data_IF_717974537230
#
_entry.id   IF_717974537230
#
_cell.length_a   1.000
_cell.length_b   1.000
_cell.length_c   1.000
_cell.angle_alpha   90.00
_cell.angle_beta   90.00
_cell.angle_gamma   90.00
#
_symmetry.space_group_name_H-M   'P 1'
#
loop_
_entity.id
_entity.type
_entity.pdbx_description
1 polymer ?
#
# COMPACT_ATOMS: atom_id res chain seq x y z
N UNK A 1 15.15 4.96 28.66
CA UNK A 1 14.66 4.89 26.89
C UNK A 1 14.95 3.42 27.12
N UNK A 2 14.17 2.20 26.82
CA UNK A 2 14.38 0.65 26.71
C UNK A 2 14.50 0.59 25.36
N UNK A 3 15.02 -0.94 25.08
CA UNK A 3 15.51 -1.63 24.02
C UNK A 3 14.68 -1.57 23.04
N UNK A 4 13.46 -1.29 22.85
CA UNK A 4 12.46 -1.11 21.90
C UNK A 4 12.35 0.23 21.16
N UNK A 5 12.14 1.13 21.97
CA UNK A 5 12.21 2.45 21.24
C UNK A 5 13.38 2.81 20.73
N UNK A 6 14.90 2.23 21.13
CA UNK A 6 16.21 3.00 20.85
C UNK A 6 16.39 1.96 19.27
N UNK A 7 15.38 0.41 18.98
CA UNK A 7 15.50 -0.14 18.10
C UNK A 7 15.24 -0.10 16.60
N UNK A 8 13.28 0.48 16.71
CA UNK A 8 12.49 0.76 16.24
C UNK A 8 12.59 2.24 16.06
N UNK A 9 12.96 3.36 16.87
CA UNK A 9 12.93 4.65 16.38
C UNK A 9 14.11 5.12 15.84
N UNK A 10 15.16 3.95 14.93
CA UNK A 10 16.28 5.24 14.22
C UNK A 10 16.26 5.28 13.34
N UNK A 11 16.82 6.36 12.65
CA UNK A 11 16.79 6.93 11.91
C UNK A 11 17.02 6.28 10.49
N UNK A 12 17.95 5.20 10.32
CA UNK A 12 17.68 4.16 9.06
C UNK A 12 16.49 3.29 8.92
N UNK A 13 15.44 3.57 9.78
CA UNK A 13 13.68 2.35 9.41
C UNK A 13 12.89 3.76 9.88
N UNK A 14 13.06 5.22 9.35
CA UNK A 14 12.50 6.22 9.62
C UNK A 14 11.12 5.76 8.42
N UNK A 15 10.06 5.95 8.90
CA UNK A 15 8.68 5.62 7.77
C UNK A 15 8.74 7.30 7.41
N UNK A 16 7.51 7.40 6.17
CA UNK A 16 7.24 8.50 5.78
C UNK A 16 6.24 9.26 6.73
N UNK A 17 6.77 11.03 7.31
CA UNK A 17 6.02 11.63 7.92
C UNK A 17 4.24 12.08 7.68
N UNK A 18 3.69 12.29 8.38
CA UNK A 18 2.55 12.76 7.74
C UNK A 18 1.90 13.94 7.12
N UNK A 19 2.81 14.85 7.26
CA UNK A 19 2.82 16.27 6.97
C UNK A 19 3.72 16.32 4.95
N UNK A 20 4.55 14.83 4.97
CA UNK A 20 5.16 14.38 3.52
C UNK A 20 4.21 14.03 3.01
N UNK A 21 3.08 12.55 3.61
CA UNK A 21 2.29 12.39 2.87
C UNK A 21 0.89 13.20 2.54
N UNK A 22 0.64 14.39 3.08
CA UNK A 22 0.11 14.99 2.83
C UNK A 22 0.15 16.40 1.65
N UNK A 23 1.33 16.66 1.68
CA UNK A 23 2.06 17.80 0.59
C UNK A 23 2.43 17.19 -0.46
N UNK A 24 3.41 15.78 -0.53
CA UNK A 24 3.75 15.31 -1.48
C UNK A 24 3.12 14.17 -1.88
N UNK A 25 2.02 13.12 -1.78
CA UNK A 25 1.52 11.90 -1.85
C UNK A 25 -0.26 12.56 -2.17
N UNK A 26 -0.56 13.56 -1.58
CA UNK A 26 -2.16 13.59 -1.79
C UNK A 26 -2.13 15.37 -1.83
N UNK A 27 -1.53 15.44 -2.58
CA UNK A 27 -1.24 17.34 -2.98
C UNK A 27 -2.12 17.28 -4.27
N UNK A 28 -2.36 16.45 -5.25
CA UNK A 28 -2.85 16.41 -6.78
C UNK A 28 -2.84 15.53 -6.97
N UNK A 29 -4.53 15.48 -7.98
CA UNK A 29 -5.37 14.36 -8.19
C UNK A 29 -4.19 13.94 -9.38
N UNK A 30 -3.07 14.23 -9.88
CA UNK A 30 -2.27 13.64 -10.63
C UNK A 30 -1.10 13.07 -9.74
N UNK A 31 -0.86 13.53 -8.92
CA UNK A 31 0.07 12.67 -7.82
C UNK A 31 -0.34 11.16 -7.29
N UNK A 32 -1.51 11.47 -6.77
CA UNK A 32 -2.52 10.29 -6.53
C UNK A 32 -2.49 9.00 -7.65
N UNK A 33 -2.36 9.66 -8.80
CA UNK A 33 -2.90 8.62 -10.02
C UNK A 33 -1.39 7.78 -10.12
N UNK A 34 -0.33 9.15 -9.96
CA UNK A 34 1.15 8.58 -9.73
C UNK A 34 1.27 7.59 -9.44
N UNK A 35 1.34 7.82 -7.88
CA UNK A 35 1.23 6.60 -7.31
C UNK A 35 0.34 5.34 -7.36
N UNK A 36 -0.73 5.51 -7.84
CA UNK A 36 -1.62 4.11 -8.08
C UNK A 36 -0.78 3.43 -9.41
N UNK A 37 -0.64 3.90 -10.07
CA UNK A 37 -0.18 3.85 -11.75
C UNK A 37 1.55 3.60 -11.88
N UNK A 38 2.36 3.17 -10.48
CA UNK A 38 3.70 2.99 -10.58
C UNK A 38 3.98 1.72 -11.65
N UNK A 39 5.15 2.49 -12.04
CA UNK A 39 5.77 1.62 -13.10
C UNK A 39 6.37 0.26 -12.15
N UNK A 40 6.62 -0.99 -13.14
CA UNK A 40 7.31 -2.19 -12.30
C UNK A 40 8.29 -2.12 -12.00
N UNK A 41 8.88 -2.21 -10.79
CA UNK A 41 9.98 -2.14 -10.09
C UNK A 41 10.29 -3.03 -9.30
N UNK A 42 11.32 -3.58 -9.80
CA UNK A 42 11.78 -5.39 -9.36
C UNK A 42 12.32 -4.73 -7.48
N UNK A 43 12.52 -3.89 -7.53
CA UNK A 43 13.42 -3.34 -5.96
C UNK A 43 12.41 -3.49 -5.02
N UNK A 44 11.27 -3.36 -5.15
CA UNK A 44 9.70 -3.40 -4.58
C UNK A 44 9.03 -4.12 -4.50
N UNK A 45 8.39 -4.64 -3.14
CA UNK A 45 7.44 -5.74 -3.41
C UNK A 45 5.90 -5.34 -3.66
N UNK A 46 5.98 -6.56 -4.40
CA UNK A 46 4.45 -6.78 -5.19
C UNK A 46 4.96 -5.58 -6.86
N UNK A 47 5.71 -5.75 -7.14
CA UNK A 47 6.43 -4.84 -8.44
C UNK A 47 5.92 -3.57 -8.60
N UNK A 48 6.22 -2.58 -6.77
CA UNK A 48 5.31 -1.22 -6.80
C UNK A 48 3.94 -1.61 -7.16
N UNK A 49 3.40 -2.43 -7.90
CA UNK A 49 1.88 -1.88 -8.14
C UNK A 49 0.75 -2.02 -6.88
N UNK A 50 1.26 -2.76 -5.59
CA UNK A 50 -0.14 -2.64 -3.88
C UNK A 50 0.40 -1.87 -3.33
N UNK A 51 0.23 -0.40 -3.88
CA UNK A 51 0.53 0.96 -2.78
C UNK A 51 -0.62 1.23 -2.23
N UNK A 52 -0.35 1.43 -0.90
CA UNK A 52 -1.04 2.18 -0.28
C UNK A 52 -0.71 3.84 0.11
N UNK A 53 -1.66 4.67 -0.20
CA UNK A 53 -0.72 5.90 -0.10
C UNK A 53 -0.62 6.58 1.04
N UNK A 54 -1.95 6.02 2.12
CA UNK A 54 -2.31 6.98 3.42
C UNK A 54 -1.14 6.21 4.45
N UNK A 55 -0.85 5.25 4.47
CA UNK A 55 -0.08 4.42 5.11
C UNK A 55 1.91 4.22 4.30
N UNK A 56 2.21 4.73 3.52
CA UNK A 56 3.07 4.88 2.66
C UNK A 56 3.93 3.51 2.98
N UNK A 57 2.79 2.71 2.25
CA UNK A 57 3.98 0.93 2.70
C UNK A 57 2.99 0.44 0.98
N UNK A 58 4.26 -0.75 0.64
CA UNK A 58 4.03 -1.71 -0.52
C UNK A 58 3.58 -2.91 -0.09
N UNK A 59 2.85 -3.41 -0.41
CA UNK A 59 2.04 -4.78 -0.38
C UNK A 59 2.73 -6.45 -1.71
N UNK A 60 2.46 -7.64 -0.95
CA UNK A 60 3.74 -8.31 -2.30
C UNK A 60 2.31 -8.60 -2.98
N UNK A 61 0.59 -8.54 -2.84
CA UNK A 61 -0.68 -9.41 -3.25
C UNK A 61 -1.58 -8.17 -3.21
N UNK A 62 -2.56 -8.40 -4.16
CA UNK A 62 -3.72 -7.15 -3.77
C UNK A 62 -4.49 -7.74 -2.62
N UNK A 63 -4.53 -9.09 -2.63
CA UNK A 63 -5.42 -9.62 -0.91
C UNK A 63 -4.54 -9.03 0.16
N UNK A 64 -3.39 -8.96 0.35
CA UNK A 64 -2.58 -8.26 1.54
C UNK A 64 -2.98 -6.31 1.35
N UNK A 65 -2.96 -6.15 0.19
CA UNK A 65 -3.17 -4.44 0.39
C UNK A 65 -4.89 -4.38 0.99
N UNK A 66 -5.92 -5.10 0.50
CA UNK A 66 -7.29 -4.76 0.97
C UNK A 66 -7.35 -5.50 2.73
N UNK A 67 -6.82 -6.72 2.61
CA UNK A 67 -6.67 -6.79 4.03
C UNK A 67 -6.33 -5.81 4.92
N UNK A 68 -5.31 -5.13 4.44
CA UNK A 68 -4.39 -3.93 5.25
C UNK A 68 -5.27 -2.83 5.30
N UNK A 69 -6.12 -2.57 4.11
CA UNK A 69 -7.06 -1.26 4.39
C UNK A 69 -8.22 -1.37 5.77
N UNK A 70 -8.81 -2.93 5.80
CA UNK A 70 -9.64 -3.07 6.64
C UNK A 70 -9.09 -3.05 7.98
N UNK A 71 -7.98 -3.16 8.07
CA UNK A 71 -7.49 -3.09 9.46
C UNK A 71 -7.56 -1.93 10.14
N UNK A 72 -7.15 -1.95 11.59
CA UNK A 72 -6.96 -1.59 12.84
C UNK A 72 -5.81 -0.10 12.42
N UNK A 73 -4.92 -0.73 12.07
CA UNK A 73 -3.39 -0.02 11.75
C UNK A 73 -4.09 1.28 10.95
N UNK A 74 -4.71 1.18 9.61
CA UNK A 74 -5.40 2.18 8.38
C UNK A 74 -5.96 2.83 8.71
N UNK A 75 -7.26 2.31 9.55
CA UNK A 75 -8.11 3.41 10.21
C UNK A 75 -7.45 4.00 11.31
N UNK A 76 -6.50 3.61 12.14
CA UNK A 76 -5.82 4.69 12.90
C UNK A 76 -5.38 5.99 12.09
N UNK A 77 -4.37 5.80 11.03
CA UNK A 77 -3.87 6.34 10.01
C UNK A 77 -4.96 7.06 9.32
N UNK A 78 -5.76 7.03 8.66
CA UNK A 78 -6.81 7.83 8.11
C UNK A 78 -7.39 8.89 9.37
N UNK A 79 -7.61 8.49 10.66
CA UNK A 79 -7.72 9.61 11.43
C UNK A 79 -6.82 10.64 11.45
N UNK A 80 -5.39 10.00 11.78
CA UNK A 80 -4.56 11.13 12.21
C UNK A 80 -4.64 11.91 10.55
N UNK A 81 -4.33 11.39 9.66
CA UNK A 81 -4.03 12.31 8.35
C UNK A 81 -5.51 13.27 8.12
N UNK A 82 -6.75 12.68 8.56
CA UNK A 82 -7.75 14.06 8.34
C UNK A 82 -7.69 15.04 9.34
N UNK A 83 -6.77 15.09 9.92
CA UNK A 83 -6.26 16.19 10.73
C UNK A 83 -5.07 17.13 10.31
N UNK A 84 -4.97 18.27 10.76
CA UNK A 84 -4.26 19.08 9.61
C UNK A 84 -2.73 18.78 10.19
N UNK A 85 -1.98 18.43 9.28
CA UNK A 85 -0.44 17.79 10.53
C UNK A 85 0.18 18.87 11.14
N UNK A 86 0.88 18.70 11.90
CA UNK A 86 1.64 19.75 12.54
C UNK A 86 2.84 20.32 12.10
N UNK A 87 2.93 21.43 11.57
CA UNK A 87 4.02 21.94 10.95
C UNK A 87 4.74 22.97 12.16
N UNK A 88 6.38 22.97 11.33
CA UNK A 88 7.16 24.15 11.95
C UNK A 88 6.52 25.49 11.73
N UNK A 89 5.95 25.68 11.32
CA UNK A 89 5.03 26.96 11.10
C UNK A 89 3.73 27.25 12.22
N UNK A 90 3.73 26.13 12.63
CA UNK A 90 2.71 26.28 13.68
C UNK A 90 3.32 26.55 15.08
N UNK A 91 4.17 26.16 15.03
CA UNK A 91 5.19 25.83 16.40
C UNK A 91 5.92 27.55 16.60
N UNK A 92 6.36 28.18 15.75
CA UNK A 92 6.58 29.41 15.03
C UNK A 92 5.84 30.42 15.57
N UNK A 93 4.07 30.41 14.91
CA UNK A 93 2.77 30.98 15.39
C UNK A 93 2.48 30.67 16.92
N UNK A 94 2.84 29.80 17.84
CA UNK A 94 2.64 29.61 19.06
C UNK A 94 2.93 30.55 20.18
N UNK A 95 5.30 30.62 19.42
CA UNK A 95 6.27 31.63 19.81
C UNK A 95 5.63 32.92 19.45
N UNK A 96 4.71 33.41 18.82
CA UNK A 96 4.15 34.64 17.82
C UNK A 96 4.97 35.21 17.13
N UNK A 97 5.65 33.99 16.11
CA UNK A 97 6.78 34.59 14.95
C UNK A 97 5.98 34.14 13.98
N UNK A 98 5.91 34.71 12.33
CA UNK A 98 5.09 34.66 11.33
C UNK A 98 3.56 33.66 11.54
N UNK A 99 3.04 34.45 11.87
CA UNK A 99 1.54 34.16 12.15
C UNK A 99 0.04 33.85 10.74
N UNK A 100 0.81 34.87 10.34
CA UNK A 100 0.43 34.90 8.74
C UNK A 100 0.48 34.35 7.91
N UNK A 101 1.70 33.63 7.65
CA UNK A 101 1.92 32.55 7.35
C UNK A 101 1.65 30.70 7.65
N UNK A 102 1.50 30.50 8.85
CA UNK A 102 0.62 29.82 9.20
C UNK A 102 -0.64 29.46 9.06
N UNK A 103 -1.29 30.80 8.80
CA UNK A 103 -2.83 30.82 8.51
C UNK A 103 -2.72 30.83 7.01
N UNK A 104 -2.07 31.25 6.39
CA UNK A 104 -2.32 31.11 4.74
C UNK A 104 -2.08 29.20 4.60
N UNK A 105 -1.18 28.62 4.89
CA UNK A 105 -0.59 27.29 4.94
C UNK A 105 -1.82 26.31 5.61
N UNK A 106 -2.48 26.65 6.73
CA UNK A 106 -3.50 26.11 7.79
C UNK A 106 -4.29 26.13 6.70
N UNK A 107 -5.29 27.15 6.03
CA UNK A 107 -6.00 26.74 5.11
C UNK A 107 -5.98 26.73 3.77
N UNK A 108 -4.68 25.92 2.99
CA UNK A 108 -4.24 25.23 2.33
C UNK A 108 -4.51 24.12 2.34
N UNK A 109 -4.05 23.59 3.51
CA UNK A 109 -4.49 22.46 4.14
C UNK A 109 -5.59 21.67 4.63
N UNK A 110 -6.64 22.81 5.02
CA UNK A 110 -7.70 22.31 5.23
C UNK A 110 -8.51 22.43 3.91
N UNK A 111 -8.51 23.06 2.71
CA UNK A 111 -8.61 22.99 1.70
C UNK A 111 -8.41 21.50 0.87
N UNK A 112 -7.18 21.14 0.65
CA UNK A 112 -7.11 19.63 0.26
C UNK A 112 -7.73 18.58 1.34
N UNK A 113 -8.00 18.71 2.34
CA UNK A 113 -8.29 17.83 2.95
C UNK A 113 -10.23 17.17 2.87
N UNK A 114 -10.33 18.66 1.99
CA UNK A 114 -11.78 18.61 1.31
C UNK A 114 -12.04 18.27 -0.14
N UNK A 115 -11.29 18.44 -0.37
CA UNK A 115 -10.94 17.74 -1.65
C UNK A 115 -11.43 16.28 -1.72
N UNK A 116 -12.81 15.82 -2.94
CA UNK A 116 -13.37 14.94 -2.81
C UNK A 116 -12.61 13.99 -3.19
N UNK A 117 -11.83 13.83 -3.99
CA UNK A 117 -10.68 12.74 -4.33
C UNK A 117 -9.98 12.27 -2.71
N UNK A 118 -9.42 13.18 -2.06
CA UNK A 118 -8.92 12.72 -1.08
C UNK A 118 -9.71 12.28 -0.02
N UNK A 119 -11.04 13.29 0.08
CA UNK A 119 -11.94 13.25 1.15
C UNK A 119 -12.49 11.41 0.93
N UNK A 120 -12.78 11.02 -0.23
CA UNK A 120 -12.73 9.77 -0.80
C UNK A 120 -11.84 8.71 -0.13
N UNK A 121 -10.59 8.35 -0.55
CA UNK A 121 -9.68 7.81 -0.02
C UNK A 121 -9.23 7.85 1.32
N UNK A 122 -10.14 9.28 2.24
CA UNK A 122 -9.86 8.96 3.23
C UNK A 122 -10.93 8.19 4.22
N UNK A 123 -12.27 8.03 3.31
CA UNK A 123 -13.39 7.67 4.04
C UNK A 123 -13.22 6.05 3.64
N UNK A 124 -12.92 5.19 2.21
CA UNK A 124 -12.97 4.01 1.62
C UNK A 124 -12.31 2.91 3.09
N UNK A 125 -13.17 2.11 3.09
CA UNK A 125 -12.91 0.95 4.16
C UNK A 125 -12.76 -0.32 3.52
N UNK A 126 -12.58 -0.44 2.39
CA UNK A 126 -12.88 -1.59 1.92
C UNK A 126 -13.34 -2.39 1.73
N UNK A 127 -14.44 -2.75 0.47
CA UNK A 127 -15.50 -3.55 0.61
C UNK A 127 -15.12 -5.03 0.97
N UNK A 128 -15.94 -5.62 1.75
CA UNK A 128 -15.69 -7.48 1.71
C UNK A 128 -15.83 -8.31 1.11
N UNK A 129 -16.40 -7.99 -0.11
CA UNK A 129 -16.74 -8.55 -1.88
C UNK A 129 -15.30 -8.19 -2.25
N UNK A 130 -14.40 -6.54 -2.20
CA UNK A 130 -12.86 -7.01 -2.61
C UNK A 130 -12.17 -7.88 -2.42
N UNK A 131 -12.15 -8.40 -1.18
CA UNK A 131 -11.39 -9.04 -0.20
C UNK A 131 -11.80 -10.52 -0.81
N UNK A 132 -12.62 -10.83 -0.92
CA UNK A 132 -13.11 -11.83 -1.36
C UNK A 132 -13.03 -12.24 -2.90
N UNK A 133 -13.23 -11.30 -4.11
CA UNK A 133 -12.68 -11.72 -5.27
C UNK A 133 -11.19 -11.42 -5.24
N UNK A 134 -10.18 -11.04 -4.71
CA UNK A 134 -8.56 -11.00 -4.37
C UNK A 134 -8.20 -12.25 -3.86
N UNK A 135 -9.14 -12.89 -2.74
CA UNK A 135 -8.76 -14.35 -2.48
C UNK A 135 -8.83 -15.43 -3.55
N UNK A 136 -10.64 -15.03 -4.00
CA UNK A 136 -11.01 -16.27 -5.17
C UNK A 136 -9.58 -15.70 -6.11
N UNK A 137 -8.88 -14.63 -6.67
CA UNK A 137 -8.22 -14.73 -7.89
C UNK A 137 -6.97 -15.49 -7.53
N UNK A 138 -6.51 -15.15 -5.96
CA UNK A 138 -4.93 -15.59 -5.62
C UNK A 138 -4.95 -17.26 -4.75
N UNK A 139 -6.45 -17.49 -5.39
CA UNK A 139 -6.84 -19.47 -5.22
C UNK A 139 -6.76 -19.49 -6.04
N UNK A 140 -7.52 -19.41 -7.45
CA UNK A 140 -7.61 -19.50 -8.69
C UNK A 140 -6.42 -19.64 -9.30
N UNK A 141 -5.24 -19.04 -9.37
CA UNK A 141 -4.41 -19.00 -9.58
C UNK A 141 -3.51 -20.16 -9.29
N UNK A 142 -3.45 -20.01 -8.07
CA UNK A 142 -2.77 -21.46 -7.32
C UNK A 142 -3.49 -22.94 -8.03
N UNK A 143 -4.81 -23.24 -8.12
CA UNK A 143 -5.53 -24.09 -8.47
C UNK A 143 -5.32 -24.38 -10.29
N UNK A 144 -4.74 -23.24 -10.80
CA UNK A 144 -4.43 -23.21 -12.23
C UNK A 144 -2.80 -23.98 -12.11
N UNK A 145 -1.89 -23.29 -11.17
CA UNK A 145 -0.82 -23.85 -11.44
C UNK A 145 -0.82 -25.04 -11.11
N UNK A 146 -1.20 -25.95 -10.34
CA UNK A 146 -1.38 -27.15 -9.82
C UNK A 146 -1.82 -27.87 -10.99
N UNK A 147 -2.96 -27.41 -11.60
CA UNK A 147 -3.48 -28.47 -12.60
C UNK A 147 -2.28 -28.13 -13.61
N UNK A 148 -1.64 -27.05 -13.92
CA UNK A 148 -0.06 -27.07 -15.41
C UNK A 148 0.65 -28.40 -14.57
N UNK A 149 0.94 -28.23 -13.77
CA UNK A 149 2.18 -29.33 -13.04
C UNK A 149 1.80 -30.65 -13.06
N UNK A 150 0.17 -30.82 -12.84
CA UNK A 150 -0.51 -32.19 -12.96
C UNK A 150 -0.34 -33.20 -14.21
N UNK A 151 -0.66 -31.76 -15.41
CA UNK A 151 -0.05 -32.11 -16.76
C UNK A 151 0.95 -32.53 -17.03
N UNK A 152 1.88 -31.83 -16.43
CA UNK A 152 3.53 -31.77 -16.59
C UNK A 152 3.73 -33.08 -16.56
N UNK A 153 3.73 -33.78 -15.19
CA UNK A 153 3.65 -34.56 -14.56
C UNK A 153 3.00 -35.77 -15.30
N UNK A 154 1.95 -35.42 -15.70
CA UNK A 154 1.11 -36.78 -16.36
C UNK A 154 1.89 -37.23 -17.73
N UNK A 155 2.26 -35.89 -18.28
CA UNK A 155 3.36 -36.02 -19.78
C UNK A 155 4.58 -37.16 -19.42
N UNK A 156 5.27 -36.89 -18.51
CA UNK A 156 6.52 -37.00 -18.20
C UNK A 156 6.03 -38.88 -18.15
N UNK A 157 4.99 -39.20 -17.24
CA UNK A 157 4.57 -40.42 -16.83
C UNK A 157 4.29 -41.05 -17.62
N UNK A 158 4.13 -40.34 -19.08
CA UNK A 158 3.44 -41.02 -20.38
C UNK A 158 4.62 -41.21 -21.39
N UNK A 159 5.41 -40.45 -20.98
CA UNK A 159 6.91 -40.67 -22.01
C UNK A 159 7.57 -41.66 -21.16
N UNK A 160 7.73 -41.99 -19.92
CA UNK A 160 8.72 -43.07 -18.49
C UNK A 160 8.05 -44.35 -19.61
N UNK A 161 6.72 -44.53 -19.43
CA UNK A 161 5.80 -45.48 -20.13
C UNK A 161 6.03 -45.50 -21.10
N UNK A 162 6.09 -45.11 -22.53
CA UNK A 162 6.57 -45.52 -23.88
C UNK A 162 7.75 -45.86 -23.81
N UNK A 163 8.91 -45.40 -23.19
CA UNK A 163 10.39 -45.73 -23.30
C UNK A 163 10.15 -47.45 -22.91
N UNK A 164 9.68 -47.44 -21.53
CA UNK A 164 9.44 -48.70 -20.86
C UNK A 164 8.72 -49.98 -21.72
N UNK A 165 8.04 -49.59 -22.89
CA UNK A 165 6.99 -50.35 -23.50
C UNK A 165 8.42 -50.81 -25.20
N UNK A 166 9.13 -49.92 -25.20
CA UNK A 166 10.05 -49.54 -26.74
C UNK A 166 11.40 -50.92 -25.88
N UNK A 167 11.74 -50.53 -24.24
CA UNK A 167 13.17 -51.38 -23.91
C UNK A 167 12.67 -52.98 -24.00
N UNK A 168 10.98 -53.57 -24.30
CA UNK A 168 10.33 -54.51 -23.88
C UNK A 168 10.45 -55.90 -25.43
N UNK A 169 10.94 -55.15 -26.60
CA UNK A 169 11.15 -55.56 -27.73
C UNK A 169 11.98 -56.07 -28.00
#
# INVERSE_FOLDING_TARGET
MGRPSRMIYKTKRRTRDLDQILRDDMNTSQSIKALHNQEYDEEKPGLAQFYCIPCARYFETEFAKQTHVRGKVHKRRLKEIREVPYTQEEANMAAGNNVARYLHRNDNDKKRLVEEEVKTMLTDRGSAEEVEAAKEASSFAREQEQLRIQREKEAEEKEEGFAKDEEMK
#
